data_IF_523128576326
#
_entry.id   IF_523128576326
#
_cell.length_a   1.000
_cell.length_b   1.000
_cell.length_c   1.000
_cell.angle_alpha   90.00
_cell.angle_beta   90.00
_cell.angle_gamma   90.00
#
_symmetry.space_group_name_H-M   'P 1'
#
loop_
_entity.id
_entity.type
_entity.pdbx_description
1 polymer ?
#
# COMPACT_ATOMS: atom_id res chain seq x y z
N UNK A 1 13.27 8.59 -10.85
CA UNK A 1 13.28 8.97 -9.53
C UNK A 1 11.98 8.15 -8.51
N UNK A 2 13.17 7.82 -7.67
CA UNK A 2 12.92 6.93 -6.64
C UNK A 2 12.05 8.03 -5.50
N UNK A 3 10.74 7.82 -5.54
CA UNK A 3 9.95 8.98 -4.43
C UNK A 3 9.93 7.81 -3.27
N UNK A 4 10.36 8.44 -2.51
CA UNK A 4 10.64 8.18 -1.13
C UNK A 4 8.87 7.79 -0.12
N UNK A 5 8.67 6.72 0.13
CA UNK A 5 7.35 6.74 0.40
C UNK A 5 7.08 6.84 1.82
N UNK A 6 6.17 8.03 2.42
CA UNK A 6 5.90 8.31 4.12
C UNK A 6 4.97 7.70 4.37
N UNK A 7 3.68 7.38 3.91
CA UNK A 7 2.66 6.78 4.30
C UNK A 7 1.87 5.80 3.48
N UNK A 8 1.17 5.12 4.14
CA UNK A 8 0.17 4.19 3.07
C UNK A 8 -1.11 4.17 4.37
N UNK A 9 -2.28 4.08 3.63
CA UNK A 9 -3.60 3.75 4.04
C UNK A 9 -4.32 3.10 2.89
N UNK A 10 -5.22 1.93 3.81
CA UNK A 10 -6.01 1.02 2.63
C UNK A 10 -7.33 0.93 3.37
N UNK A 11 -8.40 1.35 2.65
CA UNK A 11 -9.95 1.74 3.44
C UNK A 11 -11.24 0.45 1.80
N UNK A 12 -11.78 -0.01 2.72
CA UNK A 12 -12.84 -0.74 2.11
C UNK A 12 -14.03 -0.43 1.76
N UNK A 13 -14.26 -0.42 0.59
CA UNK A 13 -15.76 -0.22 0.44
C UNK A 13 -16.69 -1.11 -0.24
N UNK A 14 -17.99 -1.50 1.09
CA UNK A 14 -18.44 -2.47 0.68
C UNK A 14 -19.48 -2.38 -0.09
N UNK A 15 -19.86 -1.19 -0.99
CA UNK A 15 -21.01 -0.78 -1.69
C UNK A 15 -20.48 -1.26 -2.91
N UNK A 16 -19.08 -0.80 -3.39
CA UNK A 16 -18.11 -1.62 -4.67
C UNK A 16 -17.30 -2.78 -4.55
N UNK A 17 -17.68 -3.50 -3.47
CA UNK A 17 -16.96 -3.98 -3.43
C UNK A 17 -15.25 -4.04 -3.38
N UNK A 18 -14.82 -3.13 -3.24
CA UNK A 18 -13.71 -2.86 -3.97
C UNK A 18 -12.64 -2.30 -2.29
N UNK A 19 -11.10 -2.16 -2.13
CA UNK A 19 -10.28 -1.36 -1.64
C UNK A 19 -10.11 -0.29 -2.77
N UNK A 20 -9.16 1.10 -1.50
CA UNK A 20 -8.86 1.99 -1.82
C UNK A 20 -7.54 1.95 -1.12
N UNK A 21 -6.40 2.01 -2.20
CA UNK A 21 -5.35 1.94 -1.52
C UNK A 21 -4.79 3.55 -1.70
N UNK A 22 -4.37 4.69 -1.09
CA UNK A 22 -3.21 6.01 -0.81
C UNK A 22 -2.13 5.75 -0.44
N UNK A 23 -1.17 5.93 -1.39
CA UNK A 23 -0.02 6.03 -1.03
C UNK A 23 0.83 7.74 -0.66
N UNK A 24 1.03 8.15 0.04
CA UNK A 24 1.82 9.63 0.25
C UNK A 24 3.03 9.48 0.02
N UNK A 25 3.88 10.25 -0.41
CA UNK A 25 5.22 10.44 -0.52
C UNK A 25 5.48 11.31 0.23
N UNK A 26 7.13 11.63 0.57
CA UNK A 26 7.54 12.74 1.04
C UNK A 26 7.63 13.91 0.45
N UNK A 27 7.68 14.12 -0.75
CA UNK A 27 7.25 15.19 -1.74
C UNK A 27 5.95 15.82 -2.14
N UNK A 28 5.33 15.06 -0.97
CA UNK A 28 3.83 16.01 -0.54
C UNK A 28 2.25 15.27 -2.11
N UNK A 29 3.39 14.44 -2.55
CA UNK A 29 2.07 13.62 -3.40
C UNK A 29 1.04 12.81 -2.87
N UNK A 30 -0.04 12.75 -3.35
CA UNK A 30 -0.96 11.78 -3.24
C UNK A 30 -1.52 10.39 -4.35
N UNK A 31 -1.34 9.47 -3.98
CA UNK A 31 -1.38 8.99 -5.19
C UNK A 31 -3.09 7.45 -4.61
N UNK A 32 -3.74 7.39 -5.51
CA UNK A 32 -5.02 6.74 -5.14
C UNK A 32 -4.87 5.95 -5.82
N UNK A 33 -5.42 4.60 -5.45
CA UNK A 33 -5.63 3.77 -6.39
C UNK A 33 -7.27 2.43 -5.84
N UNK A 34 -7.94 1.96 -6.84
CA UNK A 34 -8.99 0.93 -6.50
C UNK A 34 -8.23 -0.49 -6.80
N UNK A 35 -8.60 -1.11 -5.65
CA UNK A 35 -7.98 -2.80 -5.86
C UNK A 35 -9.07 -3.66 -6.05
N UNK A 36 -9.68 -4.49 -6.87
CA UNK A 36 -10.48 -5.53 -6.71
C UNK A 36 -10.21 -6.70 -5.94
N UNK A 37 -10.97 -7.56 -5.41
CA UNK A 37 -10.60 -8.85 -4.74
C UNK A 37 -9.69 -9.73 -5.60
N UNK A 38 -9.58 -9.87 -6.88
CA UNK A 38 -8.56 -10.34 -8.20
C UNK A 38 -7.78 -9.59 -8.23
N UNK A 39 -7.27 -8.27 -7.95
CA UNK A 39 -6.39 -7.58 -8.29
C UNK A 39 -4.93 -7.71 -6.69
N UNK A 40 -5.94 -7.56 -6.04
CA UNK A 40 -5.72 -7.54 -4.50
C UNK A 40 -5.03 -9.16 -4.19
N UNK A 41 -5.52 -10.47 -4.54
CA UNK A 41 -4.96 -11.56 -4.53
C UNK A 41 -3.36 -11.65 -5.27
N UNK A 42 -3.40 -11.20 -6.66
CA UNK A 42 -2.17 -10.63 -7.32
C UNK A 42 -1.20 -10.16 -6.92
N UNK A 43 -1.17 -8.87 -6.31
CA UNK A 43 -0.64 -8.15 -5.94
C UNK A 43 0.02 -8.61 -4.41
N UNK A 44 -1.13 -9.28 -3.38
CA UNK A 44 -0.34 -9.67 -2.32
C UNK A 44 0.55 -11.30 -2.90
N UNK A 45 0.57 -12.02 -3.92
CA UNK A 45 1.56 -13.22 -3.65
C UNK A 45 3.00 -12.29 -4.85
N UNK A 46 2.89 -11.08 -5.64
CA UNK A 46 4.03 -10.52 -5.24
C UNK A 46 5.13 -10.22 -4.38
N UNK A 47 4.09 -9.19 -3.20
CA UNK A 47 4.78 -8.87 -2.49
C UNK A 47 5.29 -10.14 -1.13
N UNK A 48 4.73 -11.23 -1.12
CA UNK A 48 5.34 -12.25 -0.21
C UNK A 48 6.51 -12.84 -1.04
N UNK A 49 6.39 -13.11 -2.20
CA UNK A 49 7.63 -13.51 -3.30
C UNK A 49 8.61 -12.22 -2.80
N UNK A 50 8.49 -11.32 -2.60
CA UNK A 50 9.41 -10.27 -3.02
C UNK A 50 9.81 -9.92 -1.34
N UNK A 51 9.27 -10.49 0.08
CA UNK A 51 10.02 -11.22 1.11
C UNK A 51 10.78 -12.35 1.33
N UNK A 52 10.28 -13.42 0.74
CA UNK A 52 10.92 -14.73 0.74
C UNK A 52 12.06 -14.50 0.16
N UNK A 53 13.01 -13.75 -0.72
CA UNK A 53 13.79 -13.46 -1.24
C UNK A 53 14.41 -12.48 -0.61
N UNK A 54 14.32 -11.84 0.16
CA UNK A 54 15.19 -11.16 1.03
C UNK A 54 15.22 -11.33 2.16
N UNK A 55 16.42 -11.82 2.56
CA UNK A 55 16.50 -12.24 4.19
C UNK A 55 16.12 -11.24 5.32
N UNK A 56 15.17 -11.14 5.81
CA UNK A 56 14.41 -10.44 6.55
C UNK A 56 14.87 -10.79 8.35
N UNK A 57 15.74 -10.13 8.52
CA UNK A 57 16.20 -9.98 10.09
C UNK A 57 14.54 -9.91 11.04
N UNK A 58 13.77 -10.82 11.80
CA UNK A 58 12.91 -10.97 12.27
C UNK A 58 12.97 -10.40 13.46
N UNK A 59 12.50 -8.81 13.54
CA UNK A 59 12.47 -8.14 14.53
C UNK A 59 11.14 -7.99 14.82
N UNK A 60 10.86 -8.18 16.29
CA UNK A 60 9.62 -7.96 16.88
C UNK A 60 8.63 -6.47 16.34
N UNK A 61 8.91 -6.41 15.94
CA UNK A 61 8.30 -4.19 14.95
C UNK A 61 6.89 -5.14 14.47
N UNK A 62 6.29 -6.17 14.30
CA UNK A 62 5.36 -6.71 13.48
C UNK A 62 4.07 -6.04 14.07
N UNK A 63 3.96 -5.95 15.48
CA UNK A 63 2.93 -5.91 16.02
C UNK A 63 2.67 -3.90 16.24
N UNK A 64 3.75 -3.55 16.15
CA UNK A 64 3.83 -1.83 16.61
C UNK A 64 3.65 -0.76 15.21
N UNK A 65 3.93 -1.37 13.64
CA UNK A 65 3.19 -1.12 12.73
C UNK A 65 1.42 -0.88 12.62
N UNK A 66 0.98 -1.84 12.89
CA UNK A 66 -0.20 -1.79 12.48
C UNK A 66 -1.15 -0.66 13.48
N UNK A 67 -0.39 -0.29 14.64
CA UNK A 67 -0.87 0.19 15.65
C UNK A 67 -0.55 1.76 15.52
N UNK A 68 0.65 1.94 14.49
CA UNK A 68 0.96 2.96 14.28
C UNK A 68 0.28 3.54 13.32
N UNK A 69 -0.12 2.92 12.05
CA UNK A 69 -1.13 3.27 11.35
C UNK A 69 -2.45 3.52 11.76
N UNK A 70 -2.89 2.94 12.61
CA UNK A 70 -4.47 3.84 13.17
C UNK A 70 -4.09 4.68 14.31
N UNK A 71 -3.32 4.91 14.93
CA UNK A 71 -3.15 6.64 15.48
C UNK A 71 -2.84 7.69 13.99
N UNK A 72 -2.15 7.29 13.61
CA UNK A 72 -1.88 8.16 11.91
C UNK A 72 -2.98 8.43 11.76
N UNK A 73 -3.88 7.67 10.99
CA UNK A 73 -5.34 7.66 10.78
C UNK A 73 -6.27 8.61 11.96
N UNK A 74 -5.98 8.41 12.84
CA UNK A 74 -7.25 9.31 13.88
C UNK A 74 -6.25 10.84 14.04
N UNK A 75 -5.07 10.80 13.93
CA UNK A 75 -4.49 11.85 14.08
C UNK A 75 -4.45 13.22 12.65
N UNK A 76 -4.96 12.29 11.75
CA UNK A 76 -5.25 12.63 10.40
C UNK A 76 -6.22 13.86 10.20
N UNK A 77 -7.54 12.56 11.05
CA UNK A 77 -9.07 13.21 11.42
C UNK A 77 -8.61 14.20 12.36
N UNK A 78 -8.26 14.22 13.47
CA UNK A 78 -7.55 15.43 14.35
C UNK A 78 -7.00 16.78 13.48
N UNK A 79 -6.15 16.58 12.89
CA UNK A 79 -5.30 17.72 12.32
C UNK A 79 -5.86 18.28 10.90
N UNK A 80 -7.20 17.49 10.21
CA UNK A 80 -7.96 17.78 8.83
C UNK A 80 -8.66 19.26 9.73
N UNK A 81 -9.24 18.63 10.78
CA UNK A 81 -10.34 19.96 11.63
C UNK A 81 -9.48 20.90 12.34
N UNK A 82 -8.33 20.88 12.51
CA UNK A 82 -7.53 21.91 12.91
C UNK A 82 -6.78 22.95 11.86
N UNK A 83 -5.91 22.19 10.79
CA UNK A 83 -5.40 22.88 9.73
C UNK A 83 -5.85 22.50 8.07
N UNK A 84 -6.59 23.59 7.78
CA UNK A 84 -7.16 23.77 6.15
C UNK A 84 -6.10 22.61 5.32
N UNK A 85 -6.70 21.75 4.69
CA UNK A 85 -6.48 21.04 3.96
C UNK A 85 -4.36 21.29 2.99
N UNK A 86 -3.56 19.84 3.55
CA UNK A 86 -2.31 20.34 3.16
C UNK A 86 -3.04 19.89 1.91
N UNK A 87 -2.67 20.97 0.72
CA UNK A 87 -2.67 20.49 -0.83
C UNK A 87 -2.06 19.23 -1.39
N UNK A 88 -2.26 17.97 -1.05
CA UNK A 88 -1.81 17.50 -1.37
C UNK A 88 -1.55 17.52 -2.96
N UNK A 89 -0.17 16.97 -4.00
CA UNK A 89 -0.44 17.38 -5.37
C UNK A 89 -1.01 15.62 -5.68
N UNK A 90 -1.97 15.51 -6.67
CA UNK A 90 -2.35 14.31 -7.14
C UNK A 90 -2.01 14.59 -8.42
N UNK A 91 -0.57 13.33 -8.52
CA UNK A 91 0.26 13.72 -10.31
C UNK A 91 -0.50 12.61 -11.22
N UNK A 92 -1.27 11.85 -11.16
CA UNK A 92 -2.43 10.84 -11.71
C UNK A 92 -3.73 11.40 -11.79
N UNK A 93 -4.14 12.56 -11.00
CA UNK A 93 -5.22 12.55 -10.79
C UNK A 93 -6.18 12.93 -9.70
N UNK A 94 -6.94 13.35 -9.59
CA UNK A 94 -7.66 13.11 -8.14
C UNK A 94 -8.75 11.83 -7.97
N UNK A 95 -8.84 11.10 -9.16
CA UNK A 95 -9.62 10.02 -9.21
C UNK A 95 -8.87 8.47 -9.39
N UNK A 96 -9.05 7.64 -8.10
CA UNK A 96 -8.32 6.67 -8.26
C UNK A 96 -8.31 5.54 -9.43
N UNK A 97 -6.76 5.41 -9.73
CA UNK A 97 -6.48 4.24 -10.51
C UNK A 97 -7.23 2.81 -10.13
N UNK A 98 -7.83 2.54 -11.22
CA UNK A 98 -8.03 0.77 -10.97
C UNK A 98 -7.02 0.23 -11.14
N UNK A 99 -6.25 -0.32 -10.83
CA UNK A 99 -5.11 -1.24 -11.01
C UNK A 99 -5.07 -2.49 -11.26
N UNK A 100 -4.79 -2.78 -12.55
CA UNK A 100 -4.85 -3.77 -13.14
C UNK A 100 -3.48 -5.16 -13.35
N UNK A 101 -2.39 -4.20 -13.41
CA UNK A 101 -0.98 -4.85 -13.84
C UNK A 101 0.00 -4.43 -12.44
N UNK A 102 0.94 -5.49 -12.32
CA UNK A 102 1.96 -5.19 -10.89
C UNK A 102 3.09 -6.29 -10.88
N UNK A 103 3.90 -5.53 -10.91
CA UNK A 103 5.24 -6.18 -10.93
C UNK A 103 5.71 -5.43 -9.46
N UNK A 104 7.15 -6.95 -9.23
CA UNK A 104 8.51 -6.20 -8.42
C UNK A 104 9.45 -7.07 -8.67
N UNK A 105 10.68 -5.76 -8.73
CA UNK A 105 11.67 -6.24 -8.71
C UNK A 105 13.03 -6.25 -7.30
N UNK A 106 13.12 -7.30 -7.07
CA UNK A 106 14.37 -7.11 -5.81
C UNK A 106 15.44 -6.27 -6.24
N UNK A 107 16.01 -5.63 -4.93
CA UNK A 107 17.32 -4.82 -5.59
C UNK A 107 18.08 -5.52 -4.91
N UNK A 108 19.35 -5.44 -5.32
CA UNK A 108 20.49 -5.80 -4.56
C UNK A 108 20.91 -5.24 -3.17
N UNK A 109 20.00 -3.74 -3.20
CA UNK A 109 20.48 -2.84 -1.89
C UNK A 109 19.66 -2.97 -1.03
N UNK A 110 18.73 -3.89 -1.00
CA UNK A 110 17.77 -4.38 0.16
C UNK A 110 16.51 -3.56 0.12
N UNK A 111 16.18 -2.71 -0.96
CA UNK A 111 15.12 -1.52 -1.53
C UNK A 111 14.75 -2.24 -2.58
N UNK A 112 13.01 -2.98 -2.79
CA UNK A 112 13.01 -3.52 -3.77
C UNK A 112 11.93 -2.28 -4.71
N UNK A 113 11.69 -2.70 -5.80
CA UNK A 113 11.01 -1.98 -6.90
C UNK A 113 9.53 -2.36 -7.41
N UNK A 114 8.76 -1.69 -6.72
CA UNK A 114 7.33 -2.07 -7.16
C UNK A 114 6.22 -0.86 -8.23
N UNK A 115 5.85 -1.66 -9.28
CA UNK A 115 5.39 -0.94 -10.13
C UNK A 115 3.80 -1.46 -10.12
N UNK A 116 3.07 -0.05 -10.06
CA UNK A 116 1.69 -0.12 -9.91
C UNK A 116 1.08 0.32 -11.41
N UNK A 117 -0.01 -0.08 -12.31
CA UNK A 117 -0.22 -0.04 -12.91
C UNK A 117 -1.60 0.03 -13.90
N UNK A 118 -2.63 0.36 -14.59
CA UNK A 118 -3.94 0.73 -14.77
C UNK A 118 -3.86 -0.01 -16.00
N UNK A 119 -4.98 -0.09 -16.49
CA UNK A 119 -5.61 -0.56 -17.79
C UNK A 119 -5.02 0.42 -18.85
N UNK A 120 -5.37 1.62 -19.05
CA UNK A 120 -4.87 2.82 -19.49
C UNK A 120 -3.42 3.19 -19.79
N UNK A 121 -2.05 2.28 -18.95
CA UNK A 121 -0.83 2.07 -18.56
C UNK A 121 -0.06 3.17 -17.89
N UNK A 122 -1.40 3.76 -17.47
CA UNK A 122 -1.01 4.97 -16.02
C UNK A 122 0.26 4.34 -15.02
N UNK A 123 0.70 4.79 -14.71
CA UNK A 123 1.96 3.99 -14.02
C UNK A 123 2.53 4.85 -12.51
N UNK A 124 2.27 4.00 -11.11
CA UNK A 124 3.70 4.81 -10.79
C UNK A 124 4.43 3.38 -10.31
N UNK A 125 6.17 3.89 -10.51
CA UNK A 125 7.22 3.22 -9.49
C UNK A 125 7.63 3.71 -8.46
N UNK A 126 7.42 2.89 -7.30
CA UNK A 126 8.47 3.36 -6.14
C UNK A 126 9.12 1.86 -5.66
N UNK A 127 10.53 2.89 -4.82
CA UNK A 127 10.59 1.76 -4.16
C UNK A 127 10.68 1.88 -2.37
N UNK A 128 10.12 0.37 -2.05
CA UNK A 128 10.26 0.00 -0.70
C UNK A 128 11.10 -1.30 -0.26
N UNK A 129 11.65 -0.27 0.89
CA UNK A 129 12.45 -1.32 2.03
C UNK A 129 11.49 -2.74 2.41
N UNK A 130 11.86 -3.47 3.38
CA UNK A 130 11.16 -4.70 3.95
C UNK A 130 10.48 -4.37 4.70
N UNK A 131 10.70 -2.86 5.49
CA UNK A 131 9.75 -2.22 6.18
C UNK A 131 8.16 -2.17 5.26
N UNK A 132 8.43 -1.24 4.08
CA UNK A 132 7.16 -0.83 3.86
C UNK A 132 6.23 -1.85 2.74
N UNK A 133 7.05 -2.81 2.31
CA UNK A 133 6.51 -4.24 1.53
C UNK A 133 6.23 -5.13 2.86
N UNK A 134 6.49 -5.20 3.92
CA UNK A 134 5.53 -5.98 4.97
C UNK A 134 4.62 -5.04 5.85
N UNK A 135 4.58 -3.75 5.66
CA UNK A 135 3.36 -2.96 6.10
C UNK A 135 2.19 -3.11 4.96
N UNK A 136 2.52 -3.02 3.42
CA UNK A 136 1.66 -3.18 2.71
C UNK A 136 1.36 -4.43 2.60
N UNK A 137 1.79 -5.62 3.18
CA UNK A 137 0.96 -7.17 2.99
C UNK A 137 0.10 -7.17 4.42
N UNK A 138 0.57 -6.50 5.40
CA UNK A 138 -0.04 -6.27 6.91
C UNK A 138 -1.77 -5.22 6.36
N UNK A 139 -1.82 -4.62 5.58
CA UNK A 139 -2.51 -3.73 5.05
C UNK A 139 -3.88 -4.46 4.45
N UNK A 140 -3.33 -5.25 3.37
CA UNK A 140 -3.62 -5.77 2.48
C UNK A 140 -4.61 -7.35 3.10
N UNK A 141 -3.99 -7.83 3.97
CA UNK A 141 -4.49 -8.69 4.69
C UNK A 141 -5.54 -8.89 5.43
N UNK A 142 -5.39 -7.42 6.26
CA UNK A 142 -6.60 -6.66 7.20
C UNK A 142 -7.57 -6.35 6.69
N UNK A 143 -7.40 -5.58 5.45
CA UNK A 143 -8.65 -5.37 4.39
C UNK A 143 -8.74 -6.24 4.07
N UNK A 144 -8.74 -7.00 3.13
CA UNK A 144 -8.63 -8.40 2.33
C UNK A 144 -10.17 -9.19 3.80
N UNK A 145 -9.76 -9.36 4.71
CA UNK A 145 -10.66 -9.86 6.11
C UNK A 145 -11.85 -8.95 6.06
N UNK A 146 -11.49 -7.74 6.34
CA UNK A 146 -12.84 -6.57 6.24
C UNK A 146 -13.71 -6.96 5.09
N UNK A 147 -13.27 -7.44 3.93
CA UNK A 147 -14.29 -7.26 2.80
C UNK A 147 -14.77 -8.53 2.66
N UNK A 148 -14.20 -9.61 3.87
CA UNK A 148 -14.77 -10.90 3.96
C UNK A 148 -14.60 -11.78 2.56
N UNK A 149 -13.68 -11.15 1.70
CA UNK A 149 -13.35 -11.85 0.33
C UNK A 149 -12.75 -13.18 0.47
N UNK A 150 -12.82 -13.74 1.72
CA UNK A 150 -12.45 -15.45 1.89
C UNK A 150 -10.74 -15.44 1.16
N UNK A 151 -10.51 -14.57 1.33
CA UNK A 151 -9.14 -15.02 0.89
C UNK A 151 -8.11 -15.23 2.20
N UNK A 152 -7.71 -16.66 1.80
CA UNK A 152 -6.62 -16.63 2.56
C UNK A 152 -5.09 -16.48 2.89
N UNK A 153 -5.10 -15.21 2.92
CA UNK A 153 -3.60 -14.28 2.96
C UNK A 153 -2.77 -14.95 4.10
N UNK A 154 -2.23 -15.62 4.49
CA UNK A 154 -1.17 -16.13 5.60
C UNK A 154 -0.10 -15.52 5.11
N UNK A 155 0.57 -15.12 5.63
CA UNK A 155 2.14 -14.73 5.90
C UNK A 155 3.15 -16.18 6.25
N UNK A 156 3.75 -17.09 5.74
CA UNK A 156 3.96 -18.82 6.25
C UNK A 156 4.97 -17.55 7.49
N UNK A 157 5.35 -17.38 8.98
CA UNK A 157 5.93 -17.37 9.64
C UNK A 157 7.05 -18.15 9.98
#
# INVERSE_FOLDING_TARGET
MSSNLSQLQMNYNQQQDRLTLILHTQDFCEYRFWLTRRATKALWEILVQLLDKTPVQHSQEQQKIGEQIQREKEQRHAAAEKYGTHVSRCPLGEEPLLLTKFMAKPADNGVSFLHLEDAQGRCIEFGGDNTIIMALCQLISRSAKLADWDLHLTMDT
#
